data_IF_949065767310
#
_entry.id   IF_949065767310
#
_cell.length_a   1.000
_cell.length_b   1.000
_cell.length_c   1.000
_cell.angle_alpha   90.00
_cell.angle_beta   90.00
_cell.angle_gamma   90.00
#
_symmetry.space_group_name_H-M   'P 1'
#
loop_
_entity.id
_entity.type
_entity.pdbx_description
1 polymer ?
#
# COMPACT_ATOMS: atom_id res chain seq x y z
N UNK A 1 -87.18 2.67 18.96
CA UNK A 1 -85.69 2.76 19.33
C UNK A 1 -84.92 3.27 18.00
N UNK A 2 -84.77 4.58 17.38
CA UNK A 2 -85.02 4.83 16.37
C UNK A 2 -84.22 4.93 15.44
N UNK A 3 -84.37 4.57 14.24
CA UNK A 3 -83.71 4.54 13.03
C UNK A 3 -82.29 5.88 12.87
N UNK A 4 -82.55 6.72 13.31
CA UNK A 4 -81.44 8.20 13.52
C UNK A 4 -80.61 7.76 14.18
N UNK A 5 -80.77 7.14 15.60
CA UNK A 5 -79.45 6.92 16.04
C UNK A 5 -78.30 5.81 15.51
N UNK A 6 -79.33 4.85 14.48
CA UNK A 6 -77.83 4.02 13.94
C UNK A 6 -77.12 4.73 12.99
N UNK A 7 -77.84 5.54 11.74
CA UNK A 7 -77.33 6.40 10.80
C UNK A 7 -76.43 7.13 11.62
N UNK A 8 -76.24 7.93 12.58
CA UNK A 8 -75.51 9.08 13.52
C UNK A 8 -74.06 7.82 13.55
N UNK A 9 -74.44 6.63 14.06
CA UNK A 9 -72.81 5.73 14.84
C UNK A 9 -72.14 5.60 13.75
N UNK A 10 -73.05 4.84 12.16
CA UNK A 10 -72.29 4.54 11.19
C UNK A 10 -71.71 5.85 10.10
N UNK A 11 -71.89 7.07 10.80
CA UNK A 11 -71.50 8.15 9.78
C UNK A 11 -70.20 8.52 10.56
N UNK A 12 -70.24 8.31 12.01
CA UNK A 12 -68.89 8.90 12.75
C UNK A 12 -68.17 7.55 12.86
N UNK A 13 -68.16 6.52 12.69
CA UNK A 13 -67.83 5.13 12.34
C UNK A 13 -66.64 5.82 10.93
N UNK A 14 -67.58 5.63 9.87
CA UNK A 14 -66.56 6.04 8.44
C UNK A 14 -66.09 6.82 8.34
N UNK A 15 -65.97 8.28 9.30
CA UNK A 15 -65.55 9.41 9.14
C UNK A 15 -63.88 9.02 9.98
N UNK A 16 -63.95 7.98 11.12
CA UNK A 16 -62.75 7.25 11.99
C UNK A 16 -61.59 6.64 11.13
N UNK A 17 -62.62 5.75 10.45
CA UNK A 17 -61.48 4.95 9.24
C UNK A 17 -61.04 5.93 8.34
N UNK A 18 -61.43 6.77 7.86
CA UNK A 18 -60.96 7.87 6.57
C UNK A 18 -59.95 8.51 7.11
N UNK A 19 -59.64 8.85 8.46
CA UNK A 19 -58.99 9.77 8.50
C UNK A 19 -57.91 8.50 9.35
N UNK A 20 -57.69 7.26 9.32
CA UNK A 20 -56.63 6.48 10.19
C UNK A 20 -55.98 5.45 8.41
N UNK A 21 -57.06 5.76 7.61
CA UNK A 21 -56.25 5.60 5.95
C UNK A 21 -55.10 7.03 5.81
N UNK A 22 -55.81 7.70 5.87
CA UNK A 22 -54.90 9.08 5.41
C UNK A 22 -53.83 8.92 6.68
N UNK A 23 -53.29 8.91 7.26
CA UNK A 23 -52.66 8.96 8.46
C UNK A 23 -51.30 8.06 8.24
N UNK A 24 -52.01 6.40 7.84
CA UNK A 24 -51.39 5.79 7.70
C UNK A 24 -50.51 5.53 5.96
N UNK A 25 -51.01 6.12 4.92
CA UNK A 25 -50.59 6.29 3.84
C UNK A 25 -49.44 7.23 3.62
N UNK A 26 -49.62 8.71 4.92
CA UNK A 26 -48.99 9.51 5.14
C UNK A 26 -47.49 8.91 6.11
N UNK A 27 -47.59 8.12 6.73
CA UNK A 27 -46.67 7.29 7.28
C UNK A 27 -45.75 6.84 6.24
N UNK A 28 -46.26 5.45 5.40
CA UNK A 28 -45.75 4.79 4.65
C UNK A 28 -45.14 5.51 3.40
N UNK A 29 -45.89 6.98 3.27
CA UNK A 29 -44.79 7.62 1.89
C UNK A 29 -43.83 8.14 2.77
N UNK A 30 -43.88 8.64 4.10
CA UNK A 30 -42.60 9.44 5.03
C UNK A 30 -41.42 8.41 5.05
N UNK A 31 -41.92 6.79 5.54
CA UNK A 31 -40.79 5.97 5.48
C UNK A 31 -39.92 5.49 3.89
N UNK A 32 -40.82 5.22 2.84
CA UNK A 32 -40.76 5.11 1.57
C UNK A 32 -39.37 6.56 1.28
N UNK A 33 -39.99 7.86 1.52
CA UNK A 33 -38.92 8.49 1.18
C UNK A 33 -37.65 8.88 1.72
N UNK A 34 -37.77 8.71 3.65
CA UNK A 34 -36.65 8.28 4.02
C UNK A 34 -35.76 7.27 3.63
N UNK A 35 -36.44 5.83 3.50
CA UNK A 35 -35.33 4.54 2.92
C UNK A 35 -34.93 5.40 1.65
N UNK A 36 -35.23 6.00 0.32
CA UNK A 36 -34.72 6.28 -0.56
C UNK A 36 -33.77 7.63 -0.36
N UNK A 37 -34.32 8.59 0.72
CA UNK A 37 -32.73 9.47 1.04
C UNK A 37 -31.65 8.68 1.43
N UNK A 38 -31.80 7.50 2.49
CA UNK A 38 -30.66 6.58 2.83
C UNK A 38 -29.72 5.95 1.92
N UNK A 39 -30.25 5.25 0.71
CA UNK A 39 -29.97 4.56 -0.24
C UNK A 39 -29.13 5.75 -1.17
N UNK A 40 -30.00 6.88 -1.94
CA UNK A 40 -28.87 7.83 -2.05
C UNK A 40 -27.52 8.38 -1.55
N UNK A 41 -28.03 8.62 -0.27
CA UNK A 41 -26.70 9.07 0.71
C UNK A 41 -25.78 7.62 0.97
N UNK A 42 -26.27 6.59 0.72
CA UNK A 42 -25.45 5.61 0.99
C UNK A 42 -24.52 5.07 -0.54
N UNK A 43 -25.39 5.28 -1.74
CA UNK A 43 -24.74 5.49 -2.91
C UNK A 43 -23.78 6.25 -3.66
N UNK A 44 -24.39 7.63 -2.90
CA UNK A 44 -23.53 8.77 -3.00
C UNK A 44 -22.41 8.41 -2.34
N UNK A 45 -22.18 7.99 -1.26
CA UNK A 45 -21.02 7.72 -0.33
C UNK A 45 -19.51 6.99 -1.14
N UNK A 46 -21.03 5.62 -1.72
CA UNK A 46 -19.57 5.06 -2.40
C UNK A 46 -19.36 4.93 -3.60
N UNK A 47 -20.09 5.97 -4.24
CA UNK A 47 -19.75 6.84 -5.45
C UNK A 47 -18.31 7.70 -5.18
N UNK A 48 -18.26 8.79 -4.04
CA UNK A 48 -17.41 9.42 -3.70
C UNK A 48 -15.97 8.76 -3.38
N UNK A 49 -16.73 7.69 -2.97
CA UNK A 49 -15.26 6.59 -2.30
C UNK A 49 -14.43 5.92 -3.81
N UNK A 50 -15.28 5.88 -4.85
CA UNK A 50 -14.88 4.76 -6.01
C UNK A 50 -14.11 6.11 -6.82
N UNK A 51 -14.68 7.20 -6.90
CA UNK A 51 -14.17 8.64 -7.85
C UNK A 51 -12.29 8.57 -7.60
N UNK A 52 -12.03 8.36 -6.35
CA UNK A 52 -10.84 8.73 -6.05
C UNK A 52 -9.92 7.23 -6.28
N UNK A 53 -10.45 6.14 -6.68
CA UNK A 53 -9.99 4.71 -6.88
C UNK A 53 -9.47 4.19 -8.20
N UNK A 54 -9.37 5.39 -9.37
CA UNK A 54 -9.72 5.41 -10.67
C UNK A 54 -8.42 6.08 -11.45
N UNK A 55 -7.76 6.59 -10.68
CA UNK A 55 -6.48 7.51 -11.63
C UNK A 55 -5.53 6.59 -10.91
N UNK A 56 -4.32 5.62 -11.75
CA UNK A 56 -3.51 5.54 -11.48
C UNK A 56 -2.48 6.24 -10.09
N UNK A 57 -2.02 5.36 -9.25
CA UNK A 57 -1.28 6.23 -8.24
C UNK A 57 -0.17 7.15 -8.66
N UNK A 58 0.41 8.23 -8.58
CA UNK A 58 1.56 8.61 -9.31
C UNK A 58 2.95 7.99 -8.60
N UNK A 59 3.26 7.27 -9.89
CA UNK A 59 4.94 6.95 -9.59
C UNK A 59 5.63 7.98 -9.36
N UNK A 60 6.84 7.93 -7.95
CA UNK A 60 7.74 8.22 -8.03
C UNK A 60 8.70 8.83 -9.29
N UNK A 61 9.60 9.53 -9.58
CA UNK A 61 10.49 10.29 -10.99
C UNK A 61 11.52 8.86 -10.87
N UNK A 62 11.92 8.28 -9.27
CA UNK A 62 12.98 7.89 -9.09
C UNK A 62 12.81 6.33 -9.12
N UNK A 63 11.22 5.85 -9.93
CA UNK A 63 11.20 4.78 -9.96
C UNK A 63 11.28 3.91 -11.48
N UNK A 64 11.42 2.88 -12.23
CA UNK A 64 11.25 1.93 -12.80
C UNK A 64 10.19 1.50 -13.44
N UNK A 65 9.53 0.87 -14.80
CA UNK A 65 7.67 1.05 -14.68
C UNK A 65 7.59 -0.32 -14.12
N UNK A 66 8.20 -0.71 -13.06
CA UNK A 66 7.88 -2.02 -12.25
C UNK A 66 7.98 -1.73 -10.61
N UNK A 67 7.81 -0.16 -11.03
CA UNK A 67 8.02 -0.04 -9.32
C UNK A 67 9.88 0.16 -8.41
N UNK A 68 10.19 -0.54 -9.33
CA UNK A 68 11.62 -0.77 -8.54
C UNK A 68 12.77 0.37 -8.52
N UNK A 69 13.62 0.81 -7.69
CA UNK A 69 14.20 1.83 -7.40
C UNK A 69 15.87 0.98 -7.59
N UNK A 70 16.30 1.53 -9.05
CA UNK A 70 17.81 1.17 -9.92
C UNK A 70 18.86 1.84 -8.96
N UNK A 71 19.63 1.00 -8.06
CA UNK A 71 20.60 1.87 -7.97
C UNK A 71 22.25 0.74 -8.75
N UNK A 72 23.48 1.62 -9.61
CA UNK A 72 24.21 1.51 -10.26
C UNK A 72 23.85 1.94 -11.27
N UNK A 73 24.60 1.70 -12.70
CA UNK A 73 24.43 2.22 -13.90
C UNK A 73 22.68 1.59 -14.46
N UNK A 74 22.50 2.89 -15.13
CA UNK A 74 21.46 2.48 -15.46
C UNK A 74 20.68 1.61 -17.18
N UNK A 75 22.14 1.44 -17.38
CA UNK A 75 22.62 0.67 -19.05
C UNK A 75 23.39 -0.45 -18.58
N UNK A 76 23.41 -0.67 -17.36
CA UNK A 76 24.12 -2.25 -16.63
C UNK A 76 23.27 -3.31 -17.84
N UNK A 77 24.11 -4.07 -18.32
CA UNK A 77 23.67 -5.71 -18.90
C UNK A 77 23.16 -6.22 -17.85
N UNK A 78 23.40 -6.73 -16.59
CA UNK A 78 23.19 -7.42 -15.96
C UNK A 78 22.37 -6.57 -14.44
N UNK A 79 21.13 -6.84 -14.21
CA UNK A 79 20.27 -6.36 -13.47
C UNK A 79 20.03 -7.68 -12.24
N UNK A 80 20.11 -7.57 -11.10
CA UNK A 80 19.50 -7.97 -9.80
C UNK A 80 18.01 -7.09 -9.59
N UNK A 81 17.31 -8.09 -9.83
CA UNK A 81 15.73 -7.76 -8.96
C UNK A 81 16.15 -8.29 -7.46
N UNK A 82 15.49 -7.57 -6.90
CA UNK A 82 15.22 -8.01 -5.24
C UNK A 82 13.73 -7.46 -5.03
N UNK A 83 12.61 -8.62 -4.77
CA UNK A 83 11.51 -7.86 -4.41
C UNK A 83 11.36 -8.45 -3.06
N UNK A 84 11.28 -7.31 -2.20
CA UNK A 84 11.40 -7.78 -0.75
C UNK A 84 9.95 -6.50 0.57
N UNK A 85 10.16 -7.40 1.50
CA UNK A 85 9.28 -6.25 2.30
C UNK A 85 10.13 -6.13 3.79
N UNK A 86 10.33 -4.73 3.76
CA UNK A 86 10.93 -4.44 5.57
C UNK A 86 10.32 -5.00 6.39
N UNK A 87 9.37 -5.34 6.56
CA UNK A 87 8.93 -6.06 7.92
C UNK A 87 9.27 -8.07 7.82
N UNK A 88 10.19 -8.21 6.36
CA UNK A 88 10.23 -9.82 6.27
C UNK A 88 11.71 -9.99 6.85
N UNK A 89 11.60 -10.77 8.23
CA UNK A 89 12.65 -11.22 9.06
C UNK A 89 13.98 -11.79 7.77
N UNK A 90 13.40 -12.95 6.47
CA UNK A 90 14.11 -13.16 5.31
C UNK A 90 14.55 -12.44 4.61
N UNK A 91 14.16 -11.36 4.55
CA UNK A 91 14.51 -9.84 3.68
C UNK A 91 16.29 -9.55 4.48
N UNK A 92 15.75 -9.25 5.91
CA UNK A 92 17.14 -8.89 6.78
C UNK A 92 17.82 -10.08 6.65
N UNK A 93 18.14 -11.37 7.02
CA UNK A 93 18.89 -12.02 6.48
C UNK A 93 19.55 -12.38 4.91
N UNK A 94 18.56 -11.99 3.88
CA UNK A 94 19.29 -11.95 2.75
C UNK A 94 20.54 -10.55 2.90
N UNK A 95 20.03 -9.09 2.79
CA UNK A 95 20.11 -8.05 3.40
C UNK A 95 22.00 -8.32 4.04
N UNK A 96 21.95 -8.97 5.53
CA UNK A 96 22.75 -9.12 6.32
C UNK A 96 23.87 -10.36 5.48
N UNK A 97 23.56 -11.29 4.68
CA UNK A 97 24.53 -11.98 4.18
C UNK A 97 25.18 -11.24 2.77
N UNK A 98 24.11 -11.29 1.78
CA UNK A 98 24.56 -10.86 0.37
C UNK A 98 24.70 -9.05 0.43
N UNK A 99 24.13 -8.41 0.82
CA UNK A 99 23.83 -7.20 0.39
C UNK A 99 25.07 -6.27 -0.02
N UNK A 100 26.05 -6.81 0.88
CA UNK A 100 27.53 -6.10 0.84
C UNK A 100 28.18 -6.63 -0.44
N UNK A 101 27.86 -8.20 -0.79
CA UNK A 101 27.98 -8.61 -2.07
C UNK A 101 27.35 -7.28 -3.34
N UNK A 102 26.30 -7.65 -2.90
CA UNK A 102 25.34 -6.52 -4.29
C UNK A 102 26.20 -5.13 -4.47
N UNK A 103 26.48 -4.65 -3.11
CA UNK A 103 26.79 -3.01 -3.06
C UNK A 103 28.45 -3.13 -3.72
N UNK A 104 29.18 -4.70 -3.81
CA UNK A 104 31.29 -4.15 -4.04
C UNK A 104 30.26 -4.14 -5.76
N UNK A 105 29.68 -5.11 -5.95
CA UNK A 105 29.47 -5.68 -7.67
C UNK A 105 28.95 -3.92 -8.19
N UNK A 106 27.84 -3.44 -7.67
CA UNK A 106 27.27 -2.28 -7.82
C UNK A 106 28.17 -1.13 -8.14
N UNK A 107 29.50 -1.10 -6.78
CA UNK A 107 30.22 0.04 -7.49
C UNK A 107 31.33 -0.21 -7.84
N UNK A 108 31.88 -1.96 -8.31
CA UNK A 108 32.34 -2.26 -9.75
C UNK A 108 31.70 -2.27 -10.65
N UNK A 109 30.74 -1.30 -11.09
CA UNK A 109 29.50 -1.12 -12.03
C UNK A 109 29.29 -2.38 -12.82
N UNK A 110 29.90 -3.68 -12.30
CA UNK A 110 29.38 -5.51 -13.04
C UNK A 110 27.82 -5.32 -12.50
N UNK A 111 27.06 -4.84 -12.23
CA UNK A 111 25.45 -4.83 -11.85
C UNK A 111 24.72 -3.64 -11.67
N UNK A 112 23.84 -3.85 -12.14
CA UNK A 112 22.90 -2.41 -11.30
C UNK A 112 21.86 -3.84 -10.47
N UNK A 113 21.09 -3.27 -9.37
CA UNK A 113 20.32 -3.58 -8.31
C UNK A 113 19.06 -2.91 -8.55
N UNK A 114 17.63 -3.51 -9.18
CA UNK A 114 16.83 -3.19 -8.61
C UNK A 114 15.53 -3.52 -7.84
N UNK A 115 15.87 -2.83 -6.32
CA UNK A 115 15.23 -3.29 -5.37
C UNK A 115 13.53 -2.62 -5.61
N UNK A 116 12.75 -3.46 -4.77
CA UNK A 116 11.16 -3.40 -5.43
C UNK A 116 10.77 -3.38 -4.22
N UNK A 117 10.30 -2.72 -3.38
CA UNK A 117 9.88 -2.47 -1.57
C UNK A 117 8.25 -2.76 -2.60
N UNK A 118 8.13 -4.11 -1.47
CA UNK A 118 6.01 -4.42 -1.14
C UNK A 118 5.66 -4.28 0.07
N UNK A 119 4.61 -4.73 0.53
CA UNK A 119 3.85 -4.64 1.62
C UNK A 119 3.08 -6.11 1.76
N UNK A 120 3.49 -7.28 1.52
CA UNK A 120 2.85 -8.24 2.01
C UNK A 120 2.59 -8.94 3.31
N UNK A 121 3.11 -8.11 3.97
CA UNK A 121 3.49 -8.29 5.46
C UNK A 121 2.20 -6.70 6.33
N UNK A 122 2.12 -6.61 5.75
CA UNK A 122 0.88 -5.16 6.42
C UNK A 122 0.24 -6.28 7.00
N UNK A 123 -0.87 -7.09 6.96
CA UNK A 123 -1.83 -8.07 7.70
C UNK A 123 -1.16 -8.54 8.99
N UNK A 124 0.20 -8.70 8.76
CA UNK A 124 0.95 -8.81 10.47
C UNK A 124 0.94 -7.93 11.39
N UNK A 125 1.28 -6.90 10.80
CA UNK A 125 1.46 -5.41 11.44
C UNK A 125 0.09 -4.96 11.58
N UNK A 126 0.01 -4.02 13.44
CA UNK A 126 -1.40 -3.25 13.52
C UNK A 126 -1.24 -2.19 13.10
N UNK A 127 0.01 -1.24 12.19
CA UNK A 127 0.07 0.15 11.74
C UNK A 127 0.34 0.34 10.35
N UNK A 128 0.24 -1.21 9.82
CA UNK A 128 0.82 -1.15 8.37
C UNK A 128 2.10 -0.93 7.95
N UNK A 129 3.30 -1.41 8.74
CA UNK A 129 4.41 -0.95 8.70
C UNK A 129 5.06 -1.37 7.56
N UNK A 130 4.99 -2.19 6.47
CA UNK A 130 5.39 -2.23 5.19
C UNK A 130 5.08 -1.76 4.25
N UNK A 131 3.65 -1.05 4.39
CA UNK A 131 3.81 0.26 3.48
C UNK A 131 4.04 1.36 3.80
N UNK A 132 4.50 1.81 5.00
CA UNK A 132 4.76 2.78 5.71
C UNK A 132 6.33 3.19 5.48
N UNK A 133 6.90 1.72 5.84
CA UNK A 133 8.28 1.45 5.13
C UNK A 133 8.71 2.01 3.67
N UNK A 134 7.91 1.07 3.24
CA UNK A 134 7.77 1.05 1.36
C UNK A 134 7.53 2.79 0.78
N UNK A 135 6.94 3.32 1.72
CA UNK A 135 6.35 5.12 0.89
C UNK A 135 7.53 5.77 1.91
N UNK A 136 8.41 5.26 2.67
CA UNK A 136 9.01 5.97 2.59
C UNK A 136 10.60 5.73 2.25
N UNK A 137 10.41 4.31 1.77
CA UNK A 137 11.76 3.99 0.96
C UNK A 137 11.47 4.96 -0.52
N UNK A 138 10.71 4.91 -0.85
CA UNK A 138 9.90 5.97 -2.32
C UNK A 138 10.43 7.48 -1.93
N UNK A 139 10.41 7.94 -0.80
CA UNK A 139 10.38 9.54 -0.69
C UNK A 139 12.18 9.57 -0.49
N UNK A 140 12.79 8.74 0.15
CA UNK A 140 14.20 8.51 0.22
C UNK A 140 14.64 8.62 -1.10
N UNK A 141 14.14 7.54 -1.71
CA UNK A 141 14.70 7.15 -3.51
C UNK A 141 14.54 8.64 -4.17
N UNK A 142 13.60 9.33 -3.82
CA UNK A 142 13.01 10.63 -4.69
C UNK A 142 14.10 12.21 -4.46
N UNK A 143 14.40 12.22 -2.95
CA UNK A 143 14.87 13.50 -2.74
C UNK A 143 16.29 12.82 -2.70
N UNK A 144 16.84 11.80 -2.78
CA UNK A 144 18.40 11.97 -3.09
C UNK A 144 18.45 10.02 -3.23
N UNK A 145 18.05 9.55 -4.36
CA UNK A 145 18.88 8.18 -4.52
C UNK A 145 20.40 7.71 -4.78
N UNK A 146 21.16 8.85 -4.14
CA UNK A 146 22.81 8.00 -3.91
C UNK A 146 22.66 8.22 -2.28
N UNK A 147 21.66 8.93 -1.65
CA UNK A 147 21.65 8.11 -0.49
C UNK A 147 20.81 6.84 0.18
N UNK A 148 19.79 6.58 -1.00
CA UNK A 148 19.06 5.27 -0.70
C UNK A 148 20.02 4.23 -0.31
N UNK A 149 20.92 3.83 -0.79
CA UNK A 149 21.39 2.32 -0.33
C UNK A 149 22.03 2.24 1.24
N UNK A 150 22.22 3.63 1.81
CA UNK A 150 22.85 3.58 3.24
C UNK A 150 21.41 3.73 4.14
N UNK A 151 20.56 4.65 3.44
CA UNK A 151 18.91 4.32 4.09
C UNK A 151 18.44 2.97 4.37
N UNK A 152 18.76 2.42 2.94
CA UNK A 152 18.23 0.80 3.32
C UNK A 152 18.92 0.01 3.81
N UNK A 153 19.92 -0.28 3.75
CA UNK A 153 20.94 -0.60 4.81
C UNK A 153 20.37 -0.54 6.88
N UNK A 154 20.11 0.55 6.91
CA UNK A 154 19.49 1.21 8.26
C UNK A 154 18.26 0.46 8.46
N UNK A 155 17.31 0.50 7.31
CA UNK A 155 16.39 -0.27 7.81
C UNK A 155 16.27 -1.27 8.03
N UNK A 156 17.00 -1.65 7.60
CA UNK A 156 17.16 -3.96 7.87
C UNK A 156 17.93 -3.77 9.26
N UNK A 157 18.66 -3.19 9.22
CA UNK A 157 20.12 -3.33 10.41
C UNK A 157 18.99 -3.08 11.94
N UNK A 158 18.03 -1.96 11.87
CA UNK A 158 17.09 -1.52 12.59
C UNK A 158 15.61 -1.94 12.72
N UNK A 159 15.12 -3.48 11.71
CA UNK A 159 14.16 -3.65 11.41
C UNK A 159 13.41 -4.39 12.49
N UNK A 160 12.37 -4.05 13.17
CA UNK A 160 11.08 -4.68 14.17
C UNK A 160 11.05 -5.72 14.27
N UNK A 161 10.87 -6.97 14.61
CA UNK A 161 9.98 -7.84 15.14
C UNK A 161 8.58 -8.27 14.58
N UNK A 162 8.41 -9.44 13.84
CA UNK A 162 7.44 -9.13 12.60
C UNK A 162 6.28 -9.30 13.31
N UNK A 163 5.57 -8.83 12.53
CA UNK A 163 3.98 -8.92 13.78
C UNK A 163 3.79 -7.42 14.70
N UNK A 164 4.99 -6.31 14.60
CA UNK A 164 5.19 -5.74 16.34
C UNK A 164 4.22 -4.69 15.49
N UNK A 165 4.34 -3.55 15.65
CA UNK A 165 3.99 -2.41 15.37
C UNK A 165 4.89 -1.40 14.70
N UNK A 166 6.12 -2.03 14.36
CA UNK A 166 7.23 -1.35 13.31
C UNK A 166 7.57 -0.13 14.29
N UNK A 167 8.91 0.81 13.13
CA UNK A 167 8.82 2.15 13.44
C UNK A 167 7.75 2.81 13.22
N UNK A 168 7.62 3.87 13.83
CA UNK A 168 7.36 5.16 13.69
C UNK A 168 7.42 6.29 12.54
N UNK A 169 6.42 6.83 11.99
CA UNK A 169 7.19 8.15 11.07
C UNK A 169 8.14 8.84 11.35
N UNK A 170 8.33 9.08 12.50
CA UNK A 170 9.68 10.14 13.15
C UNK A 170 10.99 8.84 13.57
N UNK A 171 10.79 7.97 13.36
CA UNK A 171 11.77 6.58 12.98
C UNK A 171 12.18 7.10 11.97
N UNK A 172 11.21 6.57 11.26
CA UNK A 172 11.24 6.41 9.64
C UNK A 172 12.31 7.66 9.54
N UNK A 173 12.12 9.08 9.43
CA UNK A 173 12.32 10.31 9.13
C UNK A 173 14.06 10.43 9.79
N UNK A 174 13.93 10.23 10.64
CA UNK A 174 15.17 9.89 11.75
C UNK A 174 16.49 8.75 11.07
N UNK A 175 16.04 7.61 10.20
CA UNK A 175 17.00 7.15 9.91
C UNK A 175 17.57 7.68 8.21
N UNK A 176 16.41 8.49 7.64
CA UNK A 176 16.55 9.31 6.81
C UNK A 176 17.53 10.51 6.96
N UNK A 177 17.59 11.31 8.03
CA UNK A 177 18.98 11.67 8.25
C UNK A 177 20.33 11.04 8.74
N UNK A 178 19.91 10.42 9.54
CA UNK A 178 21.43 9.52 9.52
C UNK A 178 22.02 8.82 8.47
N UNK A 179 21.20 8.62 7.28
CA UNK A 179 21.85 8.48 5.74
C UNK A 179 22.23 9.85 5.09
N UNK A 180 21.77 11.07 5.87
CA UNK A 180 22.37 12.34 5.53
C UNK A 180 21.25 13.32 5.00
N UNK A 181 20.24 12.35 4.94
CA UNK A 181 18.75 13.46 3.70
C UNK A 181 18.16 14.27 5.42
N UNK A 182 18.37 15.46 5.06
CA UNK A 182 17.24 16.55 6.18
C UNK A 182 16.82 17.59 5.22
N UNK A 183 15.37 17.15 4.79
CA UNK A 183 14.90 18.05 4.38
C UNK A 183 13.47 18.05 4.84
N UNK A 184 12.78 19.46 4.48
CA UNK A 184 11.08 19.59 5.11
C UNK A 184 10.27 18.61 4.31
N UNK A 185 11.07 18.50 2.80
CA UNK A 185 10.21 18.06 2.21
C UNK A 185 9.70 16.41 1.96
N UNK A 186 10.98 15.98 2.82
CA UNK A 186 11.19 14.73 2.85
C UNK A 186 10.41 14.12 3.70
N UNK A 187 10.70 15.02 5.44
CA UNK A 187 9.92 14.36 6.22
C UNK A 187 7.89 14.64 5.95
N UNK A 188 7.70 15.61 5.63
CA UNK A 188 6.30 15.77 4.71
C UNK A 188 5.95 14.28 3.89
N UNK A 189 6.74 14.21 2.92
CA UNK A 189 6.44 12.88 2.43
C UNK A 189 6.26 11.87 2.83
N UNK A 190 7.12 11.24 3.89
CA UNK A 190 7.12 10.10 5.06
C UNK A 190 5.60 10.43 5.75
N UNK A 191 5.87 11.55 6.18
CA UNK A 191 4.85 10.88 7.54
C UNK A 191 3.23 11.51 6.91
N UNK A 192 3.23 12.25 5.53
CA UNK A 192 1.79 12.23 4.75
C UNK A 192 1.42 11.07 3.86
N UNK A 193 2.91 10.11 3.87
CA UNK A 193 1.72 8.45 2.96
C UNK A 193 2.11 8.90 1.82
N UNK A 194 2.96 9.77 1.11
CA UNK A 194 2.69 10.22 -0.48
C UNK A 194 2.43 9.31 -1.54
N UNK A 195 3.35 8.12 -1.29
CA UNK A 195 3.45 6.96 -2.28
C UNK A 195 2.37 5.89 -1.71
N UNK A 196 1.58 5.96 -0.58
CA UNK A 196 0.83 4.71 0.21
C UNK A 196 0.01 4.28 -0.80
N UNK A 197 -0.53 4.63 -1.64
CA UNK A 197 -1.72 4.35 -3.15
C UNK A 197 -0.41 3.69 -3.80
N UNK A 198 0.51 4.13 -4.27
CA UNK A 198 1.39 3.58 -4.71
C UNK A 198 2.38 2.21 -4.95
N UNK A 199 2.68 2.00 -3.16
CA UNK A 199 2.86 0.86 -2.92
C UNK A 199 1.81 -0.11 -2.98
N UNK A 200 0.54 0.10 -2.20
CA UNK A 200 -0.94 -0.88 -2.57
C UNK A 200 -0.29 -1.47 -3.92
N UNK A 201 -0.89 -0.02 -5.17
CA UNK A 201 -0.49 -1.12 -6.28
C UNK A 201 0.20 -1.82 -6.97
N UNK A 202 1.69 -1.32 -6.66
CA UNK A 202 2.85 -2.19 -6.60
C UNK A 202 2.80 -3.64 -5.78
N UNK A 203 1.80 -3.32 -4.85
CA UNK A 203 1.75 -4.84 -3.95
C UNK A 203 1.42 -5.75 -4.76
N UNK A 204 0.07 -5.26 -4.98
CA UNK A 204 -0.51 -6.21 -6.16
C UNK A 204 -0.14 -6.38 -7.17
N UNK A 205 0.46 -5.61 -8.00
CA UNK A 205 1.04 -5.78 -9.30
C UNK A 205 2.03 -7.09 -9.26
N UNK A 206 2.55 -7.29 -7.92
CA UNK A 206 3.88 -8.26 -7.78
C UNK A 206 3.29 -9.43 -7.25
N UNK A 207 1.93 -9.76 -6.88
CA UNK A 207 1.24 -10.69 -6.53
C UNK A 207 0.62 -11.63 -7.46
N UNK A 208 0.07 -10.36 -8.53
CA UNK A 208 -0.84 -10.66 -10.09
C UNK A 208 0.57 -11.10 -10.63
N UNK A 209 1.75 -11.14 -10.88
CA UNK A 209 3.09 -11.50 -11.26
C UNK A 209 3.44 -12.67 -10.12
N UNK A 210 2.86 -13.22 -9.53
CA UNK A 210 3.07 -14.92 -8.99
C UNK A 210 3.99 -14.23 -7.69
N UNK A 211 4.53 -13.31 -7.35
CA UNK A 211 5.76 -13.30 -6.58
C UNK A 211 4.53 -13.76 -5.28
N UNK A 212 4.98 -14.49 -4.65
CA UNK A 212 4.15 -15.14 -3.24
C UNK A 212 4.92 -15.20 -2.01
N UNK A 213 6.18 -14.69 -1.73
CA UNK A 213 7.38 -14.52 -0.75
C UNK A 213 8.24 -13.71 -0.69
N UNK A 214 8.93 -13.02 -0.16
CA UNK A 214 9.86 -11.82 0.27
C UNK A 214 11.05 -12.07 1.09
N UNK A 215 12.43 -12.56 0.31
CA UNK A 215 12.95 -11.75 -0.82
C UNK A 215 12.30 -12.58 -2.10
N UNK A 216 11.78 -12.27 -3.18
CA UNK A 216 12.13 -12.92 -4.26
C UNK A 216 13.45 -12.00 -5.24
N UNK A 217 14.71 -12.91 -5.55
CA UNK A 217 15.30 -12.18 -5.92
C UNK A 217 16.06 -12.98 -7.58
N UNK A 218 15.95 -12.52 -8.46
CA UNK A 218 16.37 -12.89 -9.62
C UNK A 218 17.95 -11.83 -10.46
N UNK A 219 18.05 -12.64 -11.25
CA UNK A 219 19.09 -11.94 -12.31
C UNK A 219 18.86 -12.29 -13.89
N UNK A 220 19.10 -10.97 -14.38
CA UNK A 220 17.85 -10.66 -15.72
C UNK A 220 16.90 -11.68 -15.87
N UNK A 221 15.64 -11.48 -14.63
CA UNK A 221 14.33 -12.11 -14.38
C UNK A 221 14.70 -13.55 -14.41
N UNK A 222 15.97 -14.23 -14.49
CA UNK A 222 15.98 -15.53 -13.76
C UNK A 222 16.18 -15.79 -12.40
N UNK A 223 14.96 -16.44 -11.71
CA UNK A 223 15.30 -16.55 -10.00
C UNK A 223 15.97 -17.58 -9.82
N UNK A 224 17.12 -16.78 -8.64
CA UNK A 224 17.66 -17.61 -7.47
C UNK A 224 17.32 -18.11 -6.63
N UNK A 225 16.96 -19.73 -6.25
CA UNK A 225 16.28 -19.98 -5.40
C UNK A 225 17.12 -19.98 -4.04
N UNK A 226 18.42 -19.61 -3.61
CA UNK A 226 19.15 -19.69 -2.60
C UNK A 226 20.04 -18.35 -2.80
N UNK A 227 19.67 -17.35 -2.85
CA UNK A 227 20.89 -16.04 -3.12
C UNK A 227 21.39 -15.33 -2.23
N UNK A 228 22.54 -16.66 -1.97
CA UNK A 228 24.15 -17.03 -1.22
C UNK A 228 24.66 -15.63 -1.97
N UNK A 229 25.94 -15.16 -1.58
CA UNK A 229 26.72 -14.51 -2.45
C UNK A 229 27.87 -15.59 -3.26
N UNK A 230 27.98 -16.57 -3.11
CA UNK A 230 28.64 -18.08 -4.36
C UNK A 230 27.01 -17.97 -5.44
N UNK A 231 26.42 -18.08 -4.90
CA UNK A 231 24.79 -18.56 -5.88
C UNK A 231 24.48 -17.18 -6.34
N UNK A 232 24.49 -15.86 -6.20
CA UNK A 232 24.69 -14.85 -6.92
C UNK A 232 25.88 -14.27 -7.76
N UNK A 233 27.08 -14.61 -7.27
CA UNK A 233 28.03 -14.37 -8.62
C UNK A 233 28.05 -15.21 -9.69
N UNK A 234 27.90 -16.31 -9.22
CA UNK A 234 27.56 -17.77 -10.31
C UNK A 234 26.70 -17.10 -11.48
N UNK A 235 25.22 -17.01 -10.73
CA UNK A 235 24.22 -16.35 -11.32
C UNK A 235 24.28 -15.06 -12.19
N UNK A 236 25.06 -14.23 -11.71
CA UNK A 236 25.73 -13.20 -12.73
C UNK A 236 26.74 -12.90 -13.63
N UNK A 237 27.78 -14.16 -13.27
CA UNK A 237 28.57 -14.65 -14.13
C UNK A 237 27.86 -15.06 -15.12
N UNK A 238 27.19 -16.12 -15.54
CA UNK A 238 26.35 -16.60 -16.50
C UNK A 238 25.31 -15.95 -17.16
N UNK A 239 24.85 -14.74 -16.98
CA UNK A 239 24.51 -13.73 -17.34
C UNK A 239 25.10 -12.53 -18.19
N UNK A 240 26.21 -12.33 -18.18
CA UNK A 240 27.42 -11.78 -19.12
C UNK A 240 27.73 -12.44 -20.18
#
# INVERSE_FOLDING_TARGET
VSNESKKKAQAAAAGMQGKDKKRRTLIQIGIAAVLVALIAAIGFSIASKNSDSDAPAAAPSSTQDNGAIRIGDPNASVVVSVVEDFQCPACKQFESISGDTLAELVADNTIAVDYRPIAILDRMSSTNYSTRAANASLCVAEADASAWPAWHKAMFDQQPAEGAAGLSDDELVAIARQAGIESQELSSCITGGTYTDYVTSQTKAALDEGISSTPTVSVNGKVVSNPTPDALRAAITAAQ
#
